data_IF_403928424401
#
_entry.id   IF_403928424401
#
_cell.length_a   1.000
_cell.length_b   1.000
_cell.length_c   1.000
_cell.angle_alpha   90.00
_cell.angle_beta   90.00
_cell.angle_gamma   90.00
#
_symmetry.space_group_name_H-M   'P 1'
#
loop_
_entity.id
_entity.type
_entity.pdbx_description
1 polymer ?
#
# COMPACT_ATOMS: atom_id res chain seq x y z
N UNK A 1 11.67 42.76 41.43
CA UNK A 1 10.67 44.34 41.50
C UNK A 1 10.02 44.96 40.60
N UNK A 2 8.71 44.79 40.83
CA UNK A 2 7.79 45.24 40.14
C UNK A 2 6.80 44.89 38.65
N UNK A 3 5.93 44.95 38.93
CA UNK A 3 4.40 44.61 38.14
C UNK A 3 4.27 45.47 37.13
N UNK A 4 3.10 45.13 36.36
CA UNK A 4 2.49 45.63 35.15
C UNK A 4 2.85 46.61 33.92
N UNK A 5 1.47 46.43 32.92
CA UNK A 5 0.19 46.44 32.96
C UNK A 5 -0.11 45.43 31.72
N UNK A 6 -1.49 44.74 31.40
CA UNK A 6 -2.92 45.03 31.42
C UNK A 6 -3.40 45.90 30.36
N UNK A 7 -4.04 45.05 29.22
CA UNK A 7 -4.61 45.81 28.21
C UNK A 7 -5.61 44.43 27.88
N UNK A 8 -7.07 44.76 28.48
CA UNK A 8 -8.03 44.92 28.78
C UNK A 8 -8.85 45.10 27.37
N UNK A 9 -9.62 44.48 26.14
CA UNK A 9 -10.78 44.79 25.38
C UNK A 9 -11.79 44.08 25.34
N UNK A 10 -13.41 44.71 25.33
CA UNK A 10 -14.38 43.97 26.30
C UNK A 10 -15.62 44.04 24.80
N UNK A 11 -16.31 42.88 24.39
CA UNK A 11 -17.52 42.88 24.36
C UNK A 11 -17.56 43.15 22.41
N UNK A 12 -18.25 42.23 21.65
CA UNK A 12 -19.97 42.27 21.83
C UNK A 12 -20.15 41.04 21.59
N UNK A 13 -21.33 40.45 22.10
CA UNK A 13 -22.19 39.19 21.37
C UNK A 13 -23.19 39.53 20.61
N UNK A 14 -23.79 39.13 19.62
CA UNK A 14 -24.86 39.13 18.87
C UNK A 14 -25.64 38.01 18.55
N UNK A 15 -26.28 37.45 19.25
CA UNK A 15 -27.46 36.05 18.94
C UNK A 15 -28.52 36.64 17.98
N UNK A 16 -28.56 36.08 17.12
CA UNK A 16 -29.68 36.15 16.15
C UNK A 16 -30.74 34.76 15.95
N UNK A 17 -31.43 34.78 16.66
CA UNK A 17 -32.72 33.61 16.03
C UNK A 17 -33.59 34.16 15.54
N UNK A 18 -34.05 33.75 14.25
CA UNK A 18 -35.07 33.86 13.57
C UNK A 18 -36.07 32.19 13.03
N UNK A 19 -36.84 32.37 14.14
CA UNK A 19 -38.04 31.52 13.43
C UNK A 19 -39.18 32.17 13.02
N UNK A 20 -39.35 32.04 11.56
CA UNK A 20 -40.98 32.50 10.92
C UNK A 20 -41.69 31.14 10.69
N UNK A 21 -42.14 31.21 11.61
CA UNK A 21 -43.75 30.22 11.52
C UNK A 21 -44.78 31.31 10.38
N UNK A 22 -45.00 30.86 8.92
CA UNK A 22 -46.49 31.52 8.38
C UNK A 22 -46.63 30.34 7.40
N UNK A 23 -48.19 30.43 8.36
CA UNK A 23 -49.63 29.79 8.05
C UNK A 23 -50.22 30.98 6.67
N UNK A 24 -50.23 30.25 5.51
CA UNK A 24 -50.96 30.29 4.61
C UNK A 24 -52.15 29.58 4.32
N UNK A 25 -53.76 29.92 4.23
CA UNK A 25 -54.51 28.43 3.79
C UNK A 25 -54.88 28.68 2.21
N UNK A 26 -54.70 27.95 1.20
CA UNK A 26 -56.02 27.81 -0.28
C UNK A 26 -56.24 26.39 -0.28
N UNK A 27 -57.41 26.24 -0.02
CA UNK A 27 -57.79 24.72 -0.22
C UNK A 27 -57.65 24.40 -2.13
N UNK A 28 -57.49 23.49 -2.36
CA UNK A 28 -57.71 22.95 -3.53
C UNK A 28 -57.39 21.37 -3.71
N UNK A 29 -58.63 20.70 -3.84
CA UNK A 29 -58.32 19.18 -4.07
C UNK A 29 -57.65 18.87 -5.29
N UNK A 30 -56.25 18.39 -5.48
CA UNK A 30 -56.63 16.45 -6.76
C UNK A 30 -55.15 15.76 -5.98
N UNK A 31 -55.46 14.72 -6.18
CA UNK A 31 -54.59 13.27 -5.93
C UNK A 31 -53.53 13.53 -6.66
N UNK A 32 -52.15 13.44 -5.77
CA UNK A 32 -51.23 13.18 -6.45
C UNK A 32 -50.48 12.92 -5.46
N UNK A 33 -50.01 11.43 -5.09
CA UNK A 33 -48.91 10.86 -4.66
C UNK A 33 -47.50 11.61 -4.52
N UNK A 34 -47.26 12.41 -3.24
CA UNK A 34 -45.74 12.69 -3.36
C UNK A 34 -44.99 11.86 -2.56
N UNK A 35 -43.92 11.20 -3.13
CA UNK A 35 -43.41 10.28 -2.52
C UNK A 35 -42.19 11.33 -1.12
N UNK A 36 -42.02 11.13 -0.28
CA UNK A 36 -41.23 11.72 0.95
C UNK A 36 -40.34 10.51 0.50
N UNK A 37 -38.71 11.56 0.32
CA UNK A 37 -37.85 10.85 -0.09
C UNK A 37 -37.27 11.11 1.41
N UNK A 38 -37.60 10.00 1.85
CA UNK A 38 -36.60 9.97 2.98
C UNK A 38 -34.80 9.45 2.71
N UNK A 39 -34.08 10.42 2.85
CA UNK A 39 -33.09 9.69 2.98
C UNK A 39 -33.03 8.54 4.29
N UNK A 40 -33.11 7.78 3.77
CA UNK A 40 -32.43 6.61 4.99
C UNK A 40 -31.00 6.72 4.45
N UNK A 41 -29.72 6.98 5.15
CA UNK A 41 -28.79 6.18 5.38
C UNK A 41 -28.89 4.65 5.78
N UNK A 42 -28.86 4.11 4.70
CA UNK A 42 -28.75 2.98 5.45
C UNK A 42 -27.86 2.25 6.18
N UNK A 43 -28.34 2.77 7.71
CA UNK A 43 -27.18 2.11 8.84
C UNK A 43 -26.82 0.70 7.91
N UNK A 44 -25.71 0.27 7.68
CA UNK A 44 -25.27 -0.52 7.63
C UNK A 44 -25.37 -1.33 9.66
N UNK A 45 -25.56 -2.41 9.37
CA UNK A 45 -25.07 -3.34 10.83
C UNK A 45 -23.52 -3.42 11.12
N UNK A 46 -23.82 -1.64 11.47
CA UNK A 46 -22.28 -1.32 12.54
C UNK A 46 -22.53 -1.61 14.00
N UNK A 47 -20.54 -2.45 14.02
CA UNK A 47 -21.24 -2.93 15.44
C UNK A 47 -19.29 -3.80 15.98
N UNK A 48 -19.89 -4.57 16.49
CA UNK A 48 -18.20 -4.78 17.29
C UNK A 48 -17.35 -3.29 18.11
N UNK A 49 -16.17 -3.68 18.15
CA UNK A 49 -14.78 -2.41 18.64
C UNK A 49 -15.55 -1.38 18.28
N UNK A 50 -15.30 -0.45 19.01
CA UNK A 50 -15.73 1.12 18.37
C UNK A 50 -13.95 1.53 17.74
N UNK A 51 -13.30 0.89 17.98
CA UNK A 51 -11.79 1.42 17.26
C UNK A 51 -10.81 0.15 17.15
N UNK A 52 -10.44 -0.03 16.10
CA UNK A 52 -8.91 -1.25 15.60
C UNK A 52 -7.54 -0.32 15.62
N UNK A 53 -7.38 -1.59 16.22
CA UNK A 53 -5.76 -1.43 16.40
C UNK A 53 -4.70 -2.03 15.13
N UNK A 54 -4.29 -1.78 14.53
CA UNK A 54 -3.37 -2.35 12.71
C UNK A 54 -2.05 -1.18 13.06
N UNK A 55 -1.35 -2.27 12.58
CA UNK A 55 0.09 -1.79 12.11
C UNK A 55 0.91 -2.25 11.47
N UNK A 56 1.91 -2.00 10.37
CA UNK A 56 2.45 -2.70 9.33
C UNK A 56 2.80 -1.78 8.11
N UNK A 57 2.75 -2.68 7.04
CA UNK A 57 3.42 -2.22 5.71
C UNK A 57 3.31 -0.19 5.46
N UNK A 58 4.29 0.10 5.33
CA UNK A 58 4.40 1.55 5.03
C UNK A 58 3.22 1.46 3.58
N UNK A 59 4.03 0.44 2.65
CA UNK A 59 3.29 0.51 1.04
C UNK A 59 2.30 0.34 1.19
N UNK A 60 1.21 0.13 1.75
CA UNK A 60 -0.25 0.04 1.96
C UNK A 60 -1.07 1.69 2.61
N UNK A 61 -0.17 2.82 3.34
CA UNK A 61 -0.55 3.27 4.20
C UNK A 61 -1.46 4.34 3.63
N UNK A 62 -1.52 4.89 1.94
CA UNK A 62 -1.99 5.79 1.64
C UNK A 62 -3.30 4.42 0.91
N UNK A 63 -3.34 3.61 1.10
CA UNK A 63 -4.72 2.76 0.69
C UNK A 63 -5.28 2.43 1.87
N UNK A 64 -4.55 2.62 3.23
CA UNK A 64 -5.34 2.48 4.40
C UNK A 64 -5.77 3.19 4.59
N UNK A 65 -5.16 4.69 4.89
CA UNK A 65 -6.21 6.07 4.89
C UNK A 65 -7.29 6.16 4.79
N UNK A 66 -6.96 5.70 3.01
CA UNK A 66 -8.66 5.42 1.98
C UNK A 66 -9.51 4.45 2.84
N UNK A 67 -9.13 2.75 2.82
CA UNK A 67 -9.60 2.47 3.49
C UNK A 67 -10.67 3.15 5.02
N UNK A 68 -10.12 3.67 5.50
CA UNK A 68 -10.38 4.03 6.81
C UNK A 68 -11.16 5.08 6.88
N UNK A 69 -11.25 5.61 6.04
CA UNK A 69 -11.83 7.08 5.45
C UNK A 69 -13.37 6.16 5.13
N UNK A 70 -13.36 5.56 4.38
CA UNK A 70 -14.57 4.93 3.49
C UNK A 70 -15.35 4.03 4.85
N UNK A 71 -14.75 3.65 6.06
CA UNK A 71 -14.91 2.64 6.57
C UNK A 71 -16.32 3.93 7.42
N UNK A 72 -15.26 4.76 7.86
CA UNK A 72 -16.03 6.12 8.95
C UNK A 72 -17.36 6.34 8.12
N UNK A 73 -16.93 6.65 7.17
CA UNK A 73 -18.34 6.87 6.15
C UNK A 73 -19.52 6.08 6.44
N UNK A 74 -19.54 4.63 6.28
CA UNK A 74 -20.15 3.44 6.76
C UNK A 74 -20.37 3.43 7.73
N UNK A 75 -19.56 3.13 8.59
CA UNK A 75 -19.87 3.32 10.08
C UNK A 75 -19.38 4.61 11.24
N UNK A 76 -20.19 4.90 11.09
CA UNK A 76 -19.48 6.63 11.97
C UNK A 76 -19.11 6.22 13.30
N UNK A 77 -19.63 5.40 14.25
CA UNK A 77 -18.85 5.05 15.55
C UNK A 77 -17.63 4.20 15.50
N UNK A 78 -17.05 3.68 14.23
CA UNK A 78 -16.20 2.82 14.07
C UNK A 78 -14.85 3.85 13.74
N UNK A 79 -13.55 3.39 13.98
CA UNK A 79 -12.10 3.46 13.56
C UNK A 79 -11.20 2.49 13.50
N UNK A 80 -10.21 2.71 12.52
CA UNK A 80 -9.42 1.99 12.81
C UNK A 80 -7.49 2.72 13.00
N UNK A 81 -7.33 2.44 13.96
CA UNK A 81 -5.35 3.47 14.15
C UNK A 81 -4.70 2.53 13.32
N UNK A 82 -3.69 2.30 12.37
CA UNK A 82 -3.29 1.88 11.06
C UNK A 82 -1.63 2.96 12.07
N UNK A 83 -0.65 2.49 12.23
CA UNK A 83 0.64 2.67 12.40
C UNK A 83 1.31 1.90 11.38
N UNK A 84 2.26 2.66 10.56
CA UNK A 84 2.78 2.28 9.13
C UNK A 84 4.52 2.17 9.80
N UNK A 85 4.56 1.26 10.04
CA UNK A 85 6.19 0.90 10.85
C UNK A 85 6.61 -0.36 10.04
N UNK A 86 6.49 -0.99 9.14
CA UNK A 86 6.78 -2.13 8.14
C UNK A 86 6.46 -3.17 8.73
N UNK A 87 6.23 -4.08 7.73
CA UNK A 87 5.67 -5.24 7.58
C UNK A 87 6.16 -6.01 8.57
N UNK A 88 7.26 -6.26 8.95
CA UNK A 88 8.38 -7.02 9.87
C UNK A 88 7.64 -6.69 11.22
N UNK A 89 7.32 -5.00 12.36
CA UNK A 89 7.04 -4.60 12.80
C UNK A 89 5.72 -5.27 13.16
N UNK A 90 4.73 -4.42 12.04
CA UNK A 90 3.65 -5.46 12.09
C UNK A 90 2.71 -6.77 12.46
N UNK A 91 3.74 -7.40 11.57
CA UNK A 91 3.60 -8.68 11.94
C UNK A 91 3.89 -9.36 13.47
N UNK A 92 5.10 -8.90 13.83
CA UNK A 92 5.17 -8.64 15.45
C UNK A 92 4.42 -8.22 16.45
N UNK A 93 4.12 -6.92 16.36
CA UNK A 93 2.74 -6.47 16.72
C UNK A 93 1.51 -7.20 16.86
N UNK A 94 1.05 -7.65 15.96
CA UNK A 94 -0.21 -8.87 15.77
C UNK A 94 0.40 -9.97 16.66
N UNK A 95 1.49 -10.83 16.05
CA UNK A 95 1.38 -12.09 17.00
C UNK A 95 1.64 -11.43 18.34
N UNK A 96 2.57 -10.76 18.81
CA UNK A 96 2.34 -10.31 20.33
C UNK A 96 1.09 -9.73 21.12
N UNK A 97 -0.04 -9.45 19.67
CA UNK A 97 -1.31 -9.28 20.53
C UNK A 97 -1.51 -7.40 21.00
N UNK A 98 -0.48 -6.71 20.32
CA UNK A 98 -0.21 -5.39 20.56
C UNK A 98 -1.53 -4.93 19.24
N UNK A 99 -1.73 -5.12 18.43
CA UNK A 99 -2.93 -5.28 17.37
C UNK A 99 -3.45 -6.06 17.07
N UNK A 100 -4.80 -5.54 16.81
CA UNK A 100 -6.30 -6.54 15.96
C UNK A 100 -5.52 -7.17 14.52
N UNK A 101 -5.32 -7.00 13.96
CA UNK A 101 -4.44 -7.22 12.51
C UNK A 101 -3.43 -6.69 12.24
N UNK A 102 -2.62 -7.34 11.09
CA UNK A 102 -1.65 -7.04 10.62
C UNK A 102 -1.34 -5.94 9.09
N UNK A 103 -1.06 -5.50 8.70
CA UNK A 103 -0.27 -4.81 7.47
C UNK A 103 1.04 -5.37 6.74
N UNK A 104 1.16 -6.72 5.97
CA UNK A 104 2.02 -7.09 5.45
C UNK A 104 2.14 -7.09 4.04
N UNK A 105 3.10 -6.42 3.05
CA UNK A 105 3.82 -7.24 2.02
C UNK A 105 4.05 -8.78 1.65
N UNK A 106 4.11 -9.25 2.77
CA UNK A 106 4.87 -10.55 2.71
C UNK A 106 4.07 -11.77 3.47
N UNK A 107 3.38 -12.70 3.04
CA UNK A 107 2.70 -13.37 3.84
C UNK A 107 3.55 -14.07 5.09
N UNK A 108 2.85 -14.36 6.40
CA UNK A 108 3.25 -14.86 7.17
C UNK A 108 4.56 -16.31 6.87
N UNK A 109 5.89 -16.20 7.62
CA UNK A 109 6.36 -17.77 7.00
C UNK A 109 6.01 -18.25 8.24
N UNK A 110 6.62 -19.40 7.91
CA UNK A 110 6.33 -20.68 8.71
C UNK A 110 6.07 -20.45 10.52
N UNK A 111 7.20 -19.70 11.39
CA UNK A 111 7.58 -18.84 12.10
C UNK A 111 6.39 -18.25 12.86
N UNK A 112 6.41 -16.72 12.31
CA UNK A 112 5.33 -15.87 11.93
C UNK A 112 3.86 -16.98 12.27
N UNK A 113 3.81 -17.90 11.38
CA UNK A 113 2.20 -18.52 10.75
C UNK A 113 1.95 -19.52 12.59
N UNK A 114 3.25 -19.59 12.94
CA UNK A 114 2.67 -20.61 14.27
C UNK A 114 2.47 -19.99 15.41
N UNK A 115 2.80 -18.47 15.41
CA UNK A 115 2.81 -17.95 16.55
C UNK A 115 1.95 -17.19 16.34
N UNK A 116 0.95 -17.00 15.01
CA UNK A 116 -0.24 -16.04 14.75
C UNK A 116 -0.76 -17.36 15.39
N UNK A 117 -1.11 -18.14 14.76
CA UNK A 117 -2.14 -19.20 15.03
C UNK A 117 -2.41 -19.55 16.54
N UNK A 118 -1.15 -19.41 17.31
CA UNK A 118 -1.22 -19.85 19.47
C UNK A 118 -1.77 -18.29 19.48
N UNK A 119 -1.38 -17.17 19.13
CA UNK A 119 -2.46 -16.22 19.31
C UNK A 119 -3.41 -16.02 19.28
N UNK A 120 -4.36 -16.28 18.00
CA UNK A 120 -5.43 -16.46 17.62
C UNK A 120 -6.68 -17.43 17.84
N UNK A 121 -5.93 -18.38 18.76
CA UNK A 121 -6.68 -19.77 19.33
C UNK A 121 -7.31 -20.69 17.76
N UNK A 122 -6.78 -20.07 16.38
CA UNK A 122 -7.77 -20.45 15.04
C UNK A 122 -6.55 -20.05 14.24
N UNK A 123 -6.64 -20.91 13.23
CA UNK A 123 -5.82 -20.02 11.96
C UNK A 123 -5.66 -18.68 11.59
N UNK A 124 -4.79 -18.16 11.29
CA UNK A 124 -4.17 -16.96 10.94
C UNK A 124 -4.18 -17.22 9.30
N UNK A 125 -5.20 -15.81 9.11
CA UNK A 125 -5.17 -16.02 7.07
C UNK A 125 -4.50 -14.41 6.68
N UNK A 126 -3.76 -14.74 5.47
CA UNK A 126 -3.09 -13.87 5.03
C UNK A 126 -4.24 -13.35 3.71
N UNK A 127 -4.54 -12.34 3.71
CA UNK A 127 -5.52 -11.53 2.69
C UNK A 127 -5.45 -10.21 1.75
N UNK A 128 -4.88 -10.87 0.72
CA UNK A 128 -4.36 -9.73 -0.29
C UNK A 128 -5.73 -8.75 -0.75
N UNK A 129 -5.44 -7.78 -0.39
CA UNK A 129 -6.61 -6.84 -0.30
C UNK A 129 -6.27 -5.39 -0.96
N UNK A 130 -4.96 -5.63 -1.26
CA UNK A 130 -4.52 -4.28 -2.58
C UNK A 130 -3.12 -5.01 -2.86
N UNK A 131 -3.07 -4.53 -4.43
CA UNK A 131 -1.68 -4.48 -5.16
C UNK A 131 -1.54 -3.14 -5.51
N UNK A 132 0.19 -3.27 -5.03
CA UNK A 132 1.26 -1.76 -5.03
C UNK A 132 2.23 -2.09 -6.04
N UNK A 133 2.44 -1.72 -7.79
CA UNK A 133 4.03 -1.31 -8.28
C UNK A 133 4.79 -0.93 -7.20
N UNK A 134 5.95 -1.44 -6.73
CA UNK A 134 7.32 -0.61 -7.11
C UNK A 134 8.07 -0.27 -7.71
N UNK A 135 8.13 1.00 -7.66
CA UNK A 135 9.32 2.13 -8.55
C UNK A 135 10.23 2.03 -8.36
N UNK A 136 11.12 1.59 -9.02
CA UNK A 136 12.90 2.36 -9.42
C UNK A 136 12.71 3.54 -9.54
N UNK A 137 12.76 4.11 -8.44
CA UNK A 137 13.20 5.78 -8.67
C UNK A 137 14.76 6.07 -8.40
N UNK A 138 14.50 7.45 -9.64
CA UNK A 138 15.52 8.03 -9.53
C UNK A 138 15.69 9.46 -9.15
N UNK A 139 16.87 9.75 -8.97
CA UNK A 139 17.10 11.04 -9.20
C UNK A 139 18.72 11.93 -10.04
N UNK A 140 18.12 12.45 -11.11
CA UNK A 140 19.62 12.61 -12.09
C UNK A 140 18.35 13.69 -13.04
N UNK A 141 19.09 14.94 -12.48
CA UNK A 141 18.95 16.47 -13.27
C UNK A 141 19.30 16.29 -15.01
N UNK A 142 18.14 16.33 -15.63
CA UNK A 142 18.53 16.72 -17.18
C UNK A 142 18.13 15.01 -17.40
N UNK A 143 18.29 14.10 -16.78
CA UNK A 143 17.66 12.67 -17.30
C UNK A 143 16.08 12.57 -17.36
N UNK A 144 15.75 12.59 -18.22
CA UNK A 144 13.81 12.23 -18.30
C UNK A 144 13.60 10.84 -18.35
N UNK A 145 14.21 10.05 -18.95
CA UNK A 145 13.73 8.74 -19.26
C UNK A 145 15.27 7.83 -19.10
N UNK A 146 15.26 7.48 -18.31
CA UNK A 146 16.09 6.03 -17.71
C UNK A 146 15.26 4.66 -17.85
N UNK A 147 15.56 3.60 -18.73
CA UNK A 147 15.42 2.28 -18.68
C UNK A 147 16.86 1.22 -18.01
N UNK A 148 16.25 0.03 -17.17
CA UNK A 148 16.77 -0.79 -16.21
C UNK A 148 15.93 -2.27 -17.28
N UNK A 149 17.44 -2.88 -16.71
CA UNK A 149 17.24 -4.39 -16.81
C UNK A 149 17.18 -4.49 -15.41
N UNK A 150 16.65 -6.23 -14.84
CA UNK A 150 16.98 -7.12 -14.02
C UNK A 150 18.22 -7.64 -13.59
N UNK A 151 19.50 -7.26 -14.91
CA UNK A 151 21.01 -7.49 -14.46
C UNK A 151 21.63 -6.17 -13.56
N UNK A 152 21.25 -4.69 -14.48
CA UNK A 152 22.03 -3.94 -14.80
C UNK A 152 21.24 -3.16 -12.91
N UNK A 153 20.12 -3.31 -12.73
CA UNK A 153 19.46 -2.91 -11.49
C UNK A 153 20.43 -3.70 -10.02
N UNK A 154 20.20 -4.94 -10.80
CA UNK A 154 20.89 -5.58 -9.75
C UNK A 154 22.07 -5.42 -9.30
N UNK A 155 23.18 -5.34 -10.32
CA UNK A 155 24.53 -4.59 -10.10
C UNK A 155 24.65 -3.06 -9.56
N UNK A 156 23.80 -2.16 -9.43
CA UNK A 156 23.41 -1.15 -9.06
C UNK A 156 23.12 -1.41 -7.55
N UNK A 157 22.18 -1.84 -7.18
CA UNK A 157 21.92 -2.32 -5.63
C UNK A 157 23.05 -3.01 -5.07
N UNK A 158 23.72 -4.26 -5.59
CA UNK A 158 24.76 -4.41 -5.02
C UNK A 158 25.79 -3.67 -4.83
N UNK A 159 26.49 -2.97 -5.55
CA UNK A 159 27.59 -1.83 -5.68
C UNK A 159 28.60 -2.12 -6.61
N UNK A 160 28.02 -3.14 -7.89
CA UNK A 160 29.12 -3.56 -8.90
C UNK A 160 28.98 -2.25 -10.07
N UNK A 161 27.71 -1.50 -9.85
CA UNK A 161 27.83 -0.40 -10.58
C UNK A 161 27.70 0.75 -9.82
N UNK A 162 28.69 1.87 -10.00
CA UNK A 162 28.64 2.77 -8.95
C UNK A 162 28.76 3.82 -9.91
N UNK A 163 28.42 4.25 -11.17
CA UNK A 163 28.36 5.17 -11.89
C UNK A 163 27.32 5.32 -12.79
N UNK A 164 26.86 6.48 -12.96
CA UNK A 164 25.22 6.33 -14.12
C UNK A 164 26.11 6.19 -15.58
N UNK A 165 26.81 6.54 -16.02
CA UNK A 165 27.82 6.45 -17.16
C UNK A 165 28.10 4.95 -17.25
N UNK A 166 28.18 4.47 -16.76
CA UNK A 166 28.32 2.70 -17.15
C UNK A 166 28.09 2.25 -17.93
N UNK A 167 28.73 1.28 -18.57
CA UNK A 167 28.87 1.02 -19.94
C UNK A 167 27.43 0.02 -20.11
N UNK A 168 27.24 -0.71 -19.19
CA UNK A 168 25.83 -1.62 -19.05
C UNK A 168 24.46 -0.66 -18.94
N UNK A 169 24.51 0.55 -17.90
CA UNK A 169 23.35 1.53 -18.13
C UNK A 169 23.22 2.36 -19.33
N UNK A 170 24.63 2.36 -20.28
CA UNK A 170 24.22 3.36 -21.50
C UNK A 170 23.84 2.44 -22.66
N UNK A 171 24.31 1.26 -22.65
CA UNK A 171 23.99 0.08 -23.23
C UNK A 171 21.91 0.12 -23.45
N UNK A 172 21.49 0.26 -22.49
CA UNK A 172 19.80 0.28 -22.37
C UNK A 172 19.52 1.69 -22.62
N UNK A 173 20.23 2.69 -22.96
CA UNK A 173 19.66 3.83 -22.94
C UNK A 173 20.82 4.80 -23.91
N UNK A 174 20.44 4.55 -25.21
CA UNK A 174 21.60 4.99 -26.31
C UNK A 174 21.57 6.36 -26.71
N UNK A 175 20.31 6.61 -26.35
CA UNK A 175 19.41 7.94 -26.53
C UNK A 175 19.69 9.06 -25.74
N UNK A 176 20.25 8.26 -24.51
CA UNK A 176 20.16 9.55 -23.17
C UNK A 176 21.44 9.56 -23.01
N UNK A 177 21.91 11.60 -22.56
CA UNK A 177 23.56 11.47 -22.58
C UNK A 177 23.48 11.23 -20.85
N UNK A 178 24.10 10.02 -20.22
CA UNK A 178 24.55 9.59 -18.82
C UNK A 178 25.28 10.92 -18.61
N UNK A 179 24.74 10.91 -17.33
CA UNK A 179 26.24 11.74 -16.87
C UNK A 179 26.89 11.09 -15.72
N UNK A 180 28.50 11.04 -15.78
CA UNK A 180 29.74 10.39 -15.24
C UNK A 180 29.83 10.95 -13.61
N UNK A 181 28.73 10.83 -12.81
CA UNK A 181 27.79 11.14 -11.45
C UNK A 181 27.77 9.73 -10.76
N UNK A 182 28.50 9.71 -9.87
CA UNK A 182 28.20 8.66 -8.78
C UNK A 182 26.91 7.88 -8.37
N UNK A 183 26.42 7.08 -8.39
CA UNK A 183 25.10 6.40 -8.00
C UNK A 183 25.38 6.09 -6.62
N UNK A 184 24.22 6.82 -5.93
CA UNK A 184 23.64 6.69 -4.33
C UNK A 184 22.63 6.06 -4.02
N UNK A 185 22.64 4.73 -3.85
CA UNK A 185 21.99 3.66 -3.46
C UNK A 185 21.23 3.95 -2.39
N UNK A 186 19.92 4.29 -2.09
CA UNK A 186 19.31 4.64 -1.11
C UNK A 186 17.94 3.37 -0.48
N UNK A 187 18.33 2.61 0.95
CA UNK A 187 17.45 1.46 1.23
C UNK A 187 16.86 1.56 2.08
N UNK A 188 15.79 0.42 2.55
CA UNK A 188 15.10 0.71 3.64
C UNK A 188 15.38 0.28 4.89
N UNK A 189 15.73 1.15 6.06
CA UNK A 189 16.63 0.71 6.89
C UNK A 189 15.26 -0.21 8.16
N UNK A 190 14.12 -0.33 7.67
CA UNK A 190 13.62 -0.87 8.47
C UNK A 190 13.08 -2.69 7.39
N UNK A 191 12.47 -3.42 8.74
CA UNK A 191 12.06 -4.48 7.97
C UNK A 191 11.37 -4.44 7.04
N UNK A 192 11.09 -4.52 5.92
CA UNK A 192 10.12 -3.83 4.74
C UNK A 192 9.52 -5.31 3.75
N UNK A 193 8.68 -5.55 3.22
CA UNK A 193 8.17 -5.95 2.41
C UNK A 193 8.40 -5.41 1.40
N UNK A 194 8.32 -4.62 0.80
CA UNK A 194 8.62 -3.50 0.01
C UNK A 194 10.40 -4.52 -0.69
N UNK A 195 11.01 -4.37 0.67
CA UNK A 195 12.09 -4.85 0.30
C UNK A 195 12.33 -6.45 0.03
N UNK A 196 11.64 -6.93 0.67
CA UNK A 196 11.79 -8.52 0.24
C UNK A 196 11.23 -8.67 -1.25
N UNK A 197 9.95 -7.89 -1.58
CA UNK A 197 9.57 -8.51 -3.00
C UNK A 197 10.65 -7.24 -4.15
N UNK A 198 11.07 -6.10 -4.03
CA UNK A 198 11.88 -5.89 -4.77
C UNK A 198 13.35 -6.88 -4.77
N UNK A 199 14.05 -7.44 -3.47
CA UNK A 199 15.07 -8.04 -4.07
C UNK A 199 14.64 -9.60 -4.37
N UNK A 200 13.17 -10.43 -3.97
CA UNK A 200 12.81 -11.07 -5.10
C UNK A 200 12.83 -10.60 -6.51
N UNK A 201 12.32 -9.94 -7.00
CA UNK A 201 12.43 -9.28 -8.61
C UNK A 201 13.99 -9.20 -8.67
N UNK A 202 14.92 -9.00 -8.47
CA UNK A 202 16.41 -8.60 -8.48
C UNK A 202 17.10 -10.28 -8.43
N UNK A 203 16.44 -11.39 -7.37
CA UNK A 203 16.94 -12.90 -7.51
C UNK A 203 16.67 -13.38 -8.46
N UNK A 204 15.08 -13.37 -8.74
CA UNK A 204 15.13 -13.96 -10.14
C UNK A 204 15.28 -13.09 -11.23
N UNK A 205 15.07 -11.72 -11.74
CA UNK A 205 14.62 -11.32 -12.94
C UNK A 205 16.60 -10.64 -13.47
N UNK A 206 17.50 -11.20 -12.64
CA UNK A 206 18.38 -10.61 -12.68
C UNK A 206 20.00 -11.54 -13.09
N UNK A 207 19.45 -12.91 -13.59
CA UNK A 207 20.31 -13.93 -14.30
C UNK A 207 21.35 -14.33 -13.17
N UNK A 208 21.42 -14.23 -12.12
CA UNK A 208 22.01 -14.96 -11.28
C UNK A 208 23.13 -13.38 -10.53
N UNK A 209 23.38 -11.67 -11.42
CA UNK A 209 23.85 -10.97 -11.04
C UNK A 209 23.74 -10.29 -9.42
N UNK A 210 22.61 -10.44 -8.76
CA UNK A 210 22.14 -10.24 -7.31
C UNK A 210 22.99 -11.38 -6.73
N UNK A 211 22.86 -12.65 -6.09
CA UNK A 211 23.18 -13.36 -5.81
C UNK A 211 23.13 -13.11 -4.06
N UNK A 212 22.05 -12.30 -3.70
CA UNK A 212 22.12 -11.93 -2.04
C UNK A 212 20.94 -12.65 -1.79
N UNK A 213 20.30 -12.94 -2.18
CA UNK A 213 19.03 -13.92 -1.73
C UNK A 213 17.68 -12.74 -1.53
N UNK A 214 16.79 -12.99 -1.12
CA UNK A 214 15.53 -11.91 -0.67
C UNK A 214 15.29 -12.01 0.69
N UNK A 215 14.76 -10.91 1.25
CA UNK A 215 13.98 -10.61 2.74
C UNK A 215 13.91 -9.66 3.16
N UNK A 216 12.63 -9.48 4.49
CA UNK A 216 12.68 -8.18 4.68
C UNK A 216 13.72 -6.96 5.08
N UNK A 217 15.00 -7.58 5.45
CA UNK A 217 16.25 -6.85 5.03
C UNK A 217 17.16 -6.17 3.99
N UNK A 218 17.50 -5.62 3.90
CA UNK A 218 18.53 -4.96 2.83
C UNK A 218 19.89 -5.88 2.34
N UNK A 219 20.07 -7.02 1.34
CA UNK A 219 21.36 -7.68 1.49
C UNK A 219 22.73 -6.79 0.59
N UNK A 220 21.74 -6.23 -0.51
CA UNK A 220 22.70 -5.27 -1.14
C UNK A 220 24.19 -5.12 -0.54
N UNK A 221 24.02 -4.47 0.74
CA UNK A 221 25.69 -4.34 1.29
C UNK A 221 25.83 -2.95 0.96
N UNK A 222 25.24 -2.01 0.07
CA UNK A 222 25.66 -0.71 -0.12
C UNK A 222 24.64 0.13 0.01
N UNK A 223 24.98 1.78 0.07
CA UNK A 223 23.88 3.07 0.17
C UNK A 223 23.73 3.10 1.57
N UNK A 224 23.12 4.02 1.65
CA UNK A 224 22.76 4.28 3.26
C UNK A 224 20.76 3.87 3.30
N UNK A 225 20.66 3.78 4.55
CA UNK A 225 19.03 3.18 4.89
C UNK A 225 18.05 4.33 5.20
N UNK A 226 17.31 5.06 4.69
CA UNK A 226 16.31 5.55 5.29
C UNK A 226 15.16 4.70 5.65
N UNK A 227 14.16 5.35 6.88
CA UNK A 227 13.20 4.24 7.08
C UNK A 227 12.00 4.70 6.25
N UNK A 228 10.97 3.43 6.27
CA UNK A 228 9.65 3.62 5.83
C UNK A 228 9.66 4.28 3.79
N UNK A 229 8.79 4.32 3.26
CA UNK A 229 8.55 4.17 1.99
C UNK A 229 8.55 6.03 2.25
N UNK A 230 8.43 7.01 2.80
CA UNK A 230 8.49 8.56 3.06
C UNK A 230 9.82 8.51 3.06
N UNK A 231 10.58 8.06 4.23
CA UNK A 231 11.84 8.58 4.36
C UNK A 231 12.99 8.15 3.25
N UNK A 232 12.82 7.03 2.39
CA UNK A 232 13.10 6.60 1.18
C UNK A 232 13.06 7.68 0.01
N UNK A 233 11.57 8.10 0.02
CA UNK A 233 10.96 9.32 -1.15
C UNK A 233 11.79 10.56 -0.52
N UNK A 234 12.08 10.70 0.38
CA UNK A 234 12.31 11.69 1.18
C UNK A 234 13.88 11.87 0.75
N UNK A 235 14.80 11.07 1.12
CA UNK A 235 15.81 10.63 0.83
C UNK A 235 16.35 10.95 -0.58
N UNK A 236 15.88 10.21 -1.67
CA UNK A 236 16.21 10.09 -3.04
C UNK A 236 15.89 11.94 -3.83
N UNK A 237 14.79 12.41 -2.97
CA UNK A 237 14.56 13.89 -3.68
C UNK A 237 15.54 14.77 -3.17
N UNK A 238 16.17 14.45 -2.15
CA UNK A 238 17.30 15.25 -1.70
C UNK A 238 18.40 15.39 -2.45
N UNK A 239 18.70 13.85 -2.63
CA UNK A 239 20.39 13.63 -3.05
C UNK A 239 20.41 13.22 -4.33
N UNK A 240 21.19 14.25 -5.60
CA UNK A 240 20.92 13.84 -6.54
C UNK A 240 21.91 13.20 -6.87
N UNK A 241 21.80 12.05 -7.87
CA UNK A 241 22.41 10.65 -8.43
C UNK A 241 21.90 9.77 -7.55
N UNK A 242 21.28 9.78 -6.53
CA UNK A 242 20.39 8.63 -5.65
C UNK A 242 19.64 8.02 -6.51
N UNK A 243 19.44 6.46 -5.93
CA UNK A 243 18.26 5.71 -6.68
C UNK A 243 17.95 4.86 -5.40
N UNK A 244 16.78 4.57 -5.70
CA UNK A 244 15.86 3.34 -4.78
C UNK A 244 14.48 3.06 -5.33
N UNK A 245 14.10 2.17 -4.39
CA UNK A 245 12.52 1.54 -4.69
C UNK A 245 11.56 1.72 -3.54
N UNK A 246 10.67 1.98 -4.40
CA UNK A 246 9.48 3.02 -3.72
C UNK A 246 8.47 2.35 -3.93
N UNK A 247 7.17 1.99 -2.99
CA UNK A 247 5.87 1.80 -3.58
C UNK A 247 5.71 3.23 -4.55
N UNK A 248 4.78 2.67 -5.41
CA UNK A 248 4.22 3.74 -6.45
C UNK A 248 3.61 4.88 -5.69
N UNK A 249 2.60 4.29 -5.26
CA UNK A 249 1.53 6.09 -4.33
C UNK A 249 2.47 6.99 -3.87
N UNK A 250 3.72 6.64 -3.29
CA UNK A 250 5.04 7.79 -2.80
C UNK A 250 5.70 8.68 -3.95
N UNK A 251 6.12 7.26 -5.02
CA UNK A 251 6.82 8.06 -5.79
C UNK A 251 5.98 8.82 -7.05
N UNK A 252 4.64 8.67 -6.81
CA UNK A 252 3.48 9.62 -7.11
C UNK A 252 3.28 11.24 -6.39
N UNK A 253 2.70 10.54 -4.82
CA UNK A 253 3.01 11.98 -3.91
C UNK A 253 4.65 12.88 -3.98
N UNK A 254 5.09 12.58 -4.45
CA UNK A 254 6.66 13.09 -4.45
C UNK A 254 7.12 13.75 -5.88
N UNK A 255 6.55 13.24 -6.50
CA UNK A 255 7.01 13.86 -8.58
C UNK A 255 7.97 13.40 -8.69
N UNK A 256 8.56 11.70 -8.31
CA UNK A 256 9.94 11.12 -8.53
C UNK A 256 10.07 10.91 -9.68
N UNK A 257 11.26 10.41 -10.45
CA UNK A 257 11.22 10.23 -11.81
C UNK A 257 11.50 8.46 -11.07
N UNK A 258 10.65 7.77 -12.14
CA UNK A 258 10.83 6.42 -11.96
C UNK A 258 11.31 5.59 -13.45
N UNK A 259 12.01 4.80 -13.32
CA UNK A 259 12.50 3.91 -14.35
C UNK A 259 11.68 3.34 -14.99
N UNK A 260 11.88 2.98 -16.49
CA UNK A 260 11.07 1.81 -17.18
C UNK A 260 12.11 0.73 -16.83
N UNK A 261 11.47 -0.65 -16.69
CA UNK A 261 11.91 -1.50 -17.06
C UNK A 261 11.69 -2.80 -17.83
N UNK A 262 12.47 -3.33 -18.43
CA UNK A 262 12.84 -4.09 -19.70
C UNK A 262 12.93 -5.35 -19.04
N UNK A 263 12.01 -6.18 -19.33
CA UNK A 263 11.32 -7.46 -18.88
C UNK A 263 11.95 -8.96 -19.63
N UNK A 264 11.82 -9.92 -19.25
CA UNK A 264 11.98 -11.14 -19.94
C UNK A 264 11.44 -11.27 -21.21
N UNK A 265 9.88 -11.02 -21.29
CA UNK A 265 9.22 -10.81 -22.47
C UNK A 265 9.03 -10.05 -23.65
N UNK A 266 10.30 -9.12 -23.34
CA UNK A 266 10.41 -8.71 -24.86
C UNK A 266 11.32 -7.23 -24.27
N UNK A 267 12.03 -7.02 -25.21
CA UNK A 267 12.97 -5.60 -25.40
C UNK A 267 12.73 -4.38 -24.94
N UNK A 268 11.64 -4.13 -25.14
CA UNK A 268 10.71 -2.91 -24.81
C UNK A 268 10.60 -2.74 -23.12
N UNK A 269 10.60 -1.52 -23.09
CA UNK A 269 10.81 -0.77 -21.57
C UNK A 269 9.06 -0.85 -21.21
N UNK A 270 9.25 -1.47 -20.37
CA UNK A 270 7.23 -1.19 -19.70
C UNK A 270 7.47 -0.06 -18.69
N UNK A 271 6.87 0.94 -19.19
CA UNK A 271 6.45 1.77 -17.51
C UNK A 271 5.18 0.94 -16.16
N UNK A 272 5.13 1.76 -15.13
CA UNK A 272 4.42 1.67 -14.21
C UNK A 272 2.98 2.31 -14.92
N UNK A 273 1.78 1.42 -15.05
CA UNK A 273 0.66 1.81 -15.42
C UNK A 273 -0.35 0.52 -14.91
N UNK A 274 -2.32 1.16 -14.78
CA UNK A 274 -2.34 0.24 -14.75
C UNK A 274 -2.90 -1.12 -15.61
N UNK A 275 -2.56 -0.86 -16.73
CA UNK A 275 -2.35 -1.68 -17.75
C UNK A 275 -1.52 -2.46 -17.48
N UNK A 276 -0.51 -1.92 -17.57
CA UNK A 276 1.06 -2.82 -17.30
C UNK A 276 1.28 -3.67 -16.22
N UNK A 277 0.62 -3.32 -14.82
CA UNK A 277 0.06 -3.46 -13.57
C UNK A 277 -0.77 -4.88 -13.98
N UNK A 278 -1.78 -3.91 -14.24
CA UNK A 278 -3.32 -5.33 -14.99
C UNK A 278 -2.63 -6.66 -15.59
N UNK A 279 -1.49 -6.55 -16.05
CA UNK A 279 -0.87 -7.91 -17.21
C UNK A 279 -0.21 -8.95 -16.07
N UNK A 280 0.20 -8.18 -15.32
CA UNK A 280 1.21 -8.68 -14.28
C UNK A 280 0.01 -9.51 -13.44
N UNK A 281 -0.86 -9.14 -12.67
CA UNK A 281 -1.33 -9.94 -11.78
C UNK A 281 -2.79 -10.77 -11.73
N UNK A 282 -2.59 -10.66 -13.60
CA UNK A 282 -3.52 -11.46 -14.37
C UNK A 282 -3.74 -12.66 -14.07
N UNK A 283 -1.94 -13.06 -14.24
CA UNK A 283 -1.50 -14.20 -13.92
C UNK A 283 -1.16 -15.06 -12.92
N UNK A 284 -1.43 -14.29 -11.43
CA UNK A 284 -1.30 -14.72 -10.10
C UNK A 284 -2.16 -15.54 -9.77
N UNK A 285 -1.85 -16.44 -9.25
CA UNK A 285 -2.47 -17.64 -8.51
C UNK A 285 -2.56 -17.73 -6.57
N UNK A 286 -3.50 -18.69 -6.50
CA UNK A 286 -3.58 -18.64 -5.03
C UNK A 286 -2.86 -19.88 -4.52
N UNK A 287 -2.13 -19.96 -3.41
CA UNK A 287 -0.76 -21.29 -3.47
C UNK A 287 -1.58 -21.22 -1.83
N UNK A 288 -1.90 -20.75 -1.16
CA UNK A 288 -2.61 -20.64 0.07
C UNK A 288 -3.58 -21.53 0.24
N UNK A 289 -3.96 -22.36 1.81
CA UNK A 289 -5.18 -23.54 1.87
C UNK A 289 -6.21 -22.88 2.08
N UNK A 290 -7.55 -23.18 2.05
CA UNK A 290 -8.63 -22.56 2.50
C UNK A 290 -8.95 -21.46 2.07
N UNK A 291 -8.92 -20.50 3.04
CA UNK A 291 -9.61 -19.32 3.49
C UNK A 291 -8.13 -18.47 3.40
N UNK A 292 -6.93 -18.61 3.69
CA UNK A 292 -5.78 -18.55 3.88
C UNK A 292 -5.15 -18.06 1.97
N UNK A 293 -5.50 -16.53 1.71
CA UNK A 293 -5.27 -16.49 0.30
C UNK A 293 -3.71 -16.32 -0.10
N UNK A 294 -2.96 -16.56 0.74
CA UNK A 294 -1.35 -16.36 -0.08
C UNK A 294 -0.83 -16.39 -2.00
N UNK A 295 -0.55 -15.67 -2.04
CA UNK A 295 -0.47 -15.33 -3.31
C UNK A 295 0.70 -15.94 -4.04
N UNK A 296 0.88 -16.90 -4.90
CA UNK A 296 2.34 -16.72 -5.87
C UNK A 296 2.48 -15.97 -6.87
N UNK A 297 3.41 -15.01 -6.48
CA UNK A 297 4.13 -14.35 -7.13
C UNK A 297 5.34 -14.43 -8.32
N UNK A 298 6.27 -15.65 -8.01
CA UNK A 298 6.66 -15.66 -8.56
C UNK A 298 6.69 -15.36 -10.19
N UNK A 299 5.58 -15.25 -10.86
CA UNK A 299 5.47 -15.31 -12.74
C UNK A 299 5.77 -14.08 -12.60
N UNK A 300 5.39 -12.91 -11.25
CA UNK A 300 5.31 -11.73 -11.83
C UNK A 300 7.17 -10.57 -12.12
N UNK A 301 8.30 -11.51 -11.48
CA UNK A 301 9.85 -11.23 -11.84
C UNK A 301 10.17 -11.38 -12.97
N UNK A 302 9.67 -12.64 -13.55
CA UNK A 302 10.02 -13.11 -15.03
C UNK A 302 8.47 -13.12 -15.41
N UNK A 303 8.05 -11.91 -16.42
CA UNK A 303 6.79 -11.90 -17.01
C UNK A 303 7.25 -12.55 -18.62
N UNK A 304 6.00 -13.84 -18.89
CA UNK A 304 6.26 -13.76 -20.54
C UNK A 304 5.00 -13.19 -21.35
N UNK A 305 4.38 -12.44 -20.81
CA UNK A 305 3.68 -11.64 -21.65
C UNK A 305 4.18 -10.41 -21.37
N UNK A 306 4.44 -9.83 -22.97
CA UNK A 306 4.62 -8.22 -23.35
C UNK A 306 4.06 -7.11 -22.84
N UNK A 307 4.57 -6.36 -21.91
CA UNK A 307 4.19 -5.03 -21.89
C UNK A 307 3.51 -5.33 -20.09
N UNK A 308 4.10 -6.23 -19.53
CA UNK A 308 3.67 -6.32 -18.16
C UNK A 308 4.94 -5.80 -17.01
N UNK A 309 4.27 -4.99 -16.24
CA UNK A 309 5.29 -4.61 -15.42
C UNK A 309 5.82 -5.64 -13.74
N UNK A 310 7.17 -6.00 -13.77
CA UNK A 310 7.70 -7.16 -12.84
C UNK A 310 7.61 -6.81 -11.84
N UNK A 311 7.89 -5.59 -11.04
CA UNK A 311 7.81 -5.48 -9.53
C UNK A 311 6.42 -5.11 -9.31
N UNK A 312 5.66 -6.28 -8.59
CA UNK A 312 4.16 -5.83 -8.06
C UNK A 312 3.96 -6.50 -6.55
N UNK A 313 4.16 -5.84 -5.47
CA UNK A 313 3.47 -6.78 -4.46
C UNK A 313 2.04 -6.57 -3.70
N UNK A 314 1.88 -7.67 -3.68
CA UNK A 314 0.12 -7.90 -2.96
C UNK A 314 0.52 -7.71 -1.37
N UNK A 315 -0.31 -6.64 -0.95
CA UNK A 315 -0.50 -6.40 0.55
C UNK A 315 -1.38 -7.10 1.14
N UNK A 316 -1.16 -7.95 2.16
CA UNK A 316 -2.36 -8.61 3.05
C UNK A 316 -2.23 -7.95 4.01
N UNK A 317 -3.61 -8.51 4.27
CA UNK A 317 -3.97 -7.89 5.88
C UNK A 317 -4.13 -9.46 6.64
N UNK A 318 -3.24 -9.47 7.92
CA UNK A 318 -3.34 -10.72 9.10
C UNK A 318 -3.90 -10.93 9.41
N UNK A 319 -5.52 -11.36 9.90
CA UNK A 319 -6.13 -11.62 10.54
C UNK A 319 -5.89 -12.53 11.10
N UNK A 320 -6.78 -12.77 12.52
CA UNK A 320 -7.64 -14.15 12.74
C UNK A 320 -8.84 -15.13 12.23
N UNK A 321 -8.87 -16.53 12.14
CA UNK A 321 -10.29 -16.57 11.57
C UNK A 321 -11.13 -16.72 12.49
N UNK A 322 -11.16 -16.99 13.83
CA UNK A 322 -11.57 -16.76 15.17
C UNK A 322 -10.92 -15.35 15.59
N UNK A 323 -11.69 -14.73 15.79
CA UNK A 323 -11.17 -14.22 17.13
C UNK A 323 -11.61 -14.36 18.40
N UNK A 324 -10.66 -13.79 19.79
CA UNK A 324 -11.52 -14.56 21.05
C UNK A 324 -12.03 -13.56 21.49
N UNK A 325 -11.84 -12.01 21.27
CA UNK A 325 -13.01 -11.24 21.15
C UNK A 325 -13.74 -10.91 20.46
N UNK A 326 -15.15 -11.31 20.33
CA UNK A 326 -16.25 -11.00 19.46
C UNK A 326 -16.63 -9.97 18.92
N UNK A 327 -15.78 -8.98 19.44
CA UNK A 327 -16.46 -7.62 19.16
C UNK A 327 -15.57 -7.05 18.09
N UNK A 328 -13.82 -7.45 18.34
CA UNK A 328 -12.96 -7.26 17.80
C UNK A 328 -13.36 -7.97 15.96
N UNK A 329 -13.73 -9.23 16.35
CA UNK A 329 -13.91 -9.85 15.28
C UNK A 329 -14.82 -9.48 14.36
N UNK A 330 -15.89 -9.29 14.57
CA UNK A 330 -16.78 -8.51 14.24
C UNK A 330 -16.47 -6.73 13.88
N UNK A 331 -16.02 -6.33 14.31
CA UNK A 331 -15.45 -4.86 13.80
C UNK A 331 -13.65 -5.71 12.58
N UNK A 332 -13.33 -6.36 12.84
CA UNK A 332 -12.24 -6.56 11.90
C UNK A 332 -12.89 -7.02 10.49
N UNK A 333 -14.38 -7.93 10.70
CA UNK A 333 -14.85 -8.76 9.75
C UNK A 333 -15.42 -7.18 8.77
N UNK A 334 -15.84 -5.94 9.28
CA UNK A 334 -16.72 -5.08 9.01
C UNK A 334 -15.61 -4.15 8.26
N UNK A 335 -14.51 -4.21 8.60
CA UNK A 335 -13.44 -3.01 7.97
C UNK A 335 -13.12 -3.84 7.31
N UNK A 336 -13.01 -4.79 7.00
CA UNK A 336 -12.41 -5.97 5.69
C UNK A 336 -13.79 -5.87 4.43
N UNK A 337 -14.67 -6.08 4.83
CA UNK A 337 -15.70 -6.06 4.16
C UNK A 337 -16.22 -4.66 3.57
N UNK A 338 -15.56 -3.38 3.80
CA UNK A 338 -15.91 -2.51 3.72
C UNK A 338 -14.67 -1.74 2.23
N UNK A 339 -13.37 -2.26 3.31
CA UNK A 339 -11.90 -2.24 2.34
C UNK A 339 -12.60 -3.12 0.80
N UNK A 340 -12.69 -4.88 0.54
CA UNK A 340 -13.33 -5.15 -0.58
C UNK A 340 -13.90 -4.57 -1.40
N UNK A 341 -14.81 -4.10 -0.27
CA UNK A 341 -16.02 -3.34 -1.23
C UNK A 341 -15.66 -1.83 -2.13
N UNK A 342 -16.73 -0.95 -1.26
CA UNK A 342 -16.20 0.49 -1.46
C UNK A 342 -14.85 1.02 -1.42
N UNK A 343 -14.37 0.20 -0.38
CA UNK A 343 -12.50 0.61 -0.55
C UNK A 343 -12.02 0.54 -1.80
N UNK A 344 -12.46 -0.62 -2.42
CA UNK A 344 -11.52 -0.56 -3.77
C UNK A 344 -11.76 0.53 -5.04
N UNK A 345 -12.90 1.31 -4.63
CA UNK A 345 -13.22 2.60 -5.53
C UNK A 345 -12.40 2.83 -5.54
N UNK A 346 -11.67 4.03 -6.63
CA UNK A 346 -10.83 4.98 -7.02
C UNK A 346 -9.33 4.97 -6.47
N UNK A 347 -8.82 3.60 -5.88
CA UNK A 347 -7.58 2.97 -6.07
C UNK A 347 -6.43 3.29 -6.41
N UNK A 348 -6.79 2.96 -8.52
CA UNK A 348 -6.29 3.79 -9.15
C UNK A 348 -5.63 4.93 -9.35
N UNK A 349 -6.47 5.38 -8.87
CA UNK A 349 -6.34 7.29 -8.49
C UNK A 349 -4.89 7.52 -7.51
N UNK A 350 -4.70 6.49 -6.69
CA UNK A 350 -3.79 6.78 -5.54
C UNK A 350 -2.81 5.94 -5.56
N UNK A 351 -2.17 5.10 -6.75
CA UNK A 351 -1.44 4.59 -7.36
C UNK A 351 -1.22 3.04 -6.76
N UNK A 352 -2.64 2.43 -7.04
CA UNK A 352 -3.01 1.45 -5.91
C UNK A 352 -3.31 0.26 -7.39
N UNK A 353 -3.72 -0.83 -7.76
CA UNK A 353 -4.28 -1.69 -8.47
C UNK A 353 -5.36 -2.41 -7.66
N UNK A 354 -6.71 -2.42 -8.03
CA UNK A 354 -7.90 -2.51 -7.19
C UNK A 354 -7.78 -4.74 -7.68
N UNK A 355 -8.07 -5.13 -6.48
CA UNK A 355 -8.01 -6.53 -6.39
C UNK A 355 -8.87 -7.31 -7.68
N UNK A 356 -8.04 -7.96 -8.45
CA UNK A 356 -8.14 -8.78 -9.56
C UNK A 356 -9.86 -9.50 -9.44
N UNK A 357 -10.75 -9.33 -10.39
CA UNK A 357 -12.13 -9.78 -10.62
C UNK A 357 -11.95 -11.34 -9.98
N UNK A 358 -11.03 -12.32 -10.55
CA UNK A 358 -10.81 -13.56 -10.24
C UNK A 358 -10.92 -13.96 -8.85
N UNK A 359 -10.14 -13.24 -7.99
CA UNK A 359 -10.04 -13.51 -6.63
C UNK A 359 -11.03 -12.52 -5.38
N UNK A 360 -12.18 -11.66 -6.27
CA UNK A 360 -12.93 -11.17 -5.42
C UNK A 360 -14.21 -11.83 -4.41
N UNK A 361 -14.56 -13.02 -5.45
CA UNK A 361 -15.44 -13.69 -4.89
C UNK A 361 -14.50 -14.64 -3.42
N UNK A 362 -13.63 -15.26 -3.97
CA UNK A 362 -13.12 -16.26 -2.64
C UNK A 362 -12.27 -15.52 -1.59
N UNK A 363 -12.21 -13.81 -1.85
CA UNK A 363 -11.52 -13.04 -0.28
C UNK A 363 -12.84 -12.60 0.25
N UNK A 364 -13.90 -12.36 -0.72
CA UNK A 364 -15.00 -12.16 -0.08
C UNK A 364 -15.38 -13.29 0.60
N UNK A 365 -15.56 -14.68 0.23
CA UNK A 365 -15.60 -15.82 1.01
C UNK A 365 -14.70 -15.97 2.26
N UNK A 366 -13.62 -15.40 2.12
CA UNK A 366 -12.56 -15.82 3.52
C UNK A 366 -13.36 -14.27 4.14
N UNK A 367 -13.25 -13.39 4.20
CA UNK A 367 -13.46 -12.24 4.74
C UNK A 367 -15.27 -12.65 5.57
N UNK A 368 -16.03 -12.73 5.01
CA UNK A 368 -17.26 -13.52 5.56
C UNK A 368 -16.98 -14.46 6.57
N UNK A 369 -16.30 -15.23 6.49
CA UNK A 369 -15.67 -16.67 7.23
C UNK A 369 -15.13 -16.19 8.92
N UNK A 370 -14.62 -14.84 9.05
CA UNK A 370 -14.13 -14.40 10.41
C UNK A 370 -15.23 -14.05 11.28
N UNK A 371 -14.86 -14.66 12.28
CA UNK A 371 -15.55 -14.78 13.34
C UNK A 371 -15.25 -13.90 14.73
#
# INVERSE_FOLDING_TARGET
>A
MKLNGFGTMLSIMATGALALSGCGSDKNTDTAEKATAGSTTASGNCGGADTLKASGSTAQQNAMARFVKVFIDECSDQNVNYTANGSGAGVREFVGGQTDFAGSDVPLDSDDYAAAQQRCASPALNLPVVFGPIAITYNLPGVETLNLDGPTTAKIFNGTITSWDDAAIKTLNPEVTLPAQEIHVVFRSDESGTTDNFQKYLDAASGGAWGKGAGKTFNGGVGEGAKGNDGTAGAIAATEGAITYNEWSFAQAKKLATARVITSASPEPVAISTESVGKTIAGATIKGQGNDLVLDTASFYQPTQSGSYPIVLATYEVVCSKYPDTEVGTAVRLFLKSTIGAGQSGLADNGYVPIPAAFKARLASAVDSIS
#
